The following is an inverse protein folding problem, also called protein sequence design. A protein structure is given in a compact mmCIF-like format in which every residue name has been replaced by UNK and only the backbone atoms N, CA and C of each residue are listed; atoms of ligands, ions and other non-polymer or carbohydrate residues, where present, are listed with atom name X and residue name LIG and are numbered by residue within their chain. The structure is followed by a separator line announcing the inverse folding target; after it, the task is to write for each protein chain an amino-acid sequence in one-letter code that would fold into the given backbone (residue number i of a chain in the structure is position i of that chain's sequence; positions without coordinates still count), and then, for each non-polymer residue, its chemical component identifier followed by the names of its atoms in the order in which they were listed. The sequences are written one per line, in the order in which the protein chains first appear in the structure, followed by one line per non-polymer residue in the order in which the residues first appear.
data_IF_219471598285
#
_entry.id   IF_219471598285
#
_cell.length_a   1.000
_cell.length_b   1.000
_cell.length_c   1.000
_cell.angle_alpha   90.00
_cell.angle_beta   90.00
_cell.angle_gamma   90.00
#
_symmetry.space_group_name_H-M   'P 1'
#
loop_
_entity.id
_entity.type
_entity.pdbx_description
1 polymer ?
#
# COMPACT_ATOMS: atom_id res chain seq x y z
N UNK A 1 0.22 -28.81 -46.25
CA UNK A 1 -0.34 -27.15 -45.74
C UNK A 1 -0.47 -26.93 -44.68
N UNK A 2 -1.69 -27.55 -44.66
CA UNK A 2 -2.98 -27.69 -43.43
C UNK A 2 -2.09 -28.11 -42.07
N UNK A 3 -1.28 -29.16 -42.38
CA UNK A 3 -0.89 -29.85 -40.76
C UNK A 3 0.04 -28.64 -40.46
N UNK A 4 1.13 -27.90 -41.09
CA UNK A 4 1.74 -26.60 -40.32
C UNK A 4 1.16 -25.44 -39.94
N UNK A 5 -0.10 -24.94 -40.44
CA UNK A 5 -0.72 -24.07 -39.96
C UNK A 5 -1.66 -24.52 -38.31
N UNK A 6 -1.83 -26.07 -38.45
CA UNK A 6 -2.38 -25.75 -37.31
C UNK A 6 -1.24 -26.26 -36.06
N UNK A 7 0.15 -26.77 -36.35
CA UNK A 7 0.97 -26.89 -35.41
C UNK A 7 1.58 -25.23 -35.02
N UNK A 8 1.52 -24.33 -35.75
CA UNK A 8 2.01 -23.26 -35.87
C UNK A 8 0.84 -22.43 -35.13
N UNK A 9 -0.30 -23.06 -34.89
CA UNK A 9 -1.72 -21.96 -34.10
C UNK A 9 -1.72 -22.69 -32.71
N UNK A 10 -1.44 -24.40 -32.47
CA UNK A 10 -0.98 -24.42 -31.60
C UNK A 10 0.08 -24.01 -30.49
N UNK A 11 1.04 -23.74 -31.15
CA UNK A 11 2.31 -23.49 -30.87
C UNK A 11 2.36 -21.75 -29.67
N UNK A 12 1.51 -20.89 -31.36
CA UNK A 12 0.92 -19.46 -30.47
C UNK A 12 0.30 -19.76 -29.80
N UNK A 13 -0.75 -20.58 -29.47
CA UNK A 13 -1.47 -20.62 -28.15
C UNK A 13 -1.01 -20.90 -26.93
N UNK A 14 0.10 -21.90 -26.56
CA UNK A 14 0.78 -21.82 -25.66
C UNK A 14 1.41 -20.54 -25.28
N UNK A 15 1.79 -19.75 -26.81
CA UNK A 15 2.65 -18.48 -25.95
C UNK A 15 2.01 -17.56 -25.10
N UNK A 16 0.53 -17.41 -25.25
CA UNK A 16 -0.32 -16.43 -24.86
C UNK A 16 -0.19 -16.82 -23.05
N UNK A 17 -0.21 -17.89 -22.03
CA UNK A 17 -0.43 -18.68 -21.27
C UNK A 17 1.11 -18.06 -20.11
N UNK A 18 2.03 -17.45 -21.42
CA UNK A 18 3.50 -17.24 -20.75
C UNK A 18 3.75 -16.38 -20.13
N UNK A 19 2.29 -15.50 -19.73
CA UNK A 19 2.63 -14.04 -19.57
C UNK A 19 2.96 -14.20 -18.15
N UNK A 20 3.49 -14.82 -17.34
CA UNK A 20 4.31 -15.24 -16.18
C UNK A 20 3.97 -14.61 -14.70
N UNK A 21 2.20 -13.72 -14.82
CA UNK A 21 1.94 -13.62 -13.65
C UNK A 21 1.67 -14.45 -12.59
N UNK A 22 2.26 -14.11 -11.66
CA UNK A 22 2.03 -15.70 -10.36
C UNK A 22 1.06 -14.45 -9.15
N UNK A 23 0.44 -14.99 -8.84
CA UNK A 23 -0.79 -14.45 -7.78
C UNK A 23 0.19 -14.46 -6.70
N UNK A 24 0.17 -13.05 -5.87
CA UNK A 24 0.74 -12.55 -5.08
C UNK A 24 0.47 -13.06 -3.47
N UNK A 25 -1.06 -14.12 -3.79
CA UNK A 25 -1.36 -14.73 -2.41
C UNK A 25 -1.39 -15.94 -2.85
N UNK A 26 -0.78 -16.75 -3.81
CA UNK A 26 -1.15 -17.84 -3.97
C UNK A 26 0.15 -18.51 -3.04
N UNK A 27 -0.67 -19.42 -1.90
CA UNK A 27 -0.50 -20.15 -1.41
C UNK A 27 1.13 -20.53 -1.06
N UNK A 28 1.19 -21.33 -2.45
CA UNK A 28 3.09 -21.72 -3.20
C UNK A 28 3.93 -20.91 -2.81
N UNK A 29 3.37 -19.04 -2.43
CA UNK A 29 4.95 -18.17 -2.23
C UNK A 29 5.08 -18.15 -0.57
N UNK A 30 4.11 -18.30 0.30
CA UNK A 30 4.73 -18.04 1.21
C UNK A 30 4.70 -16.67 1.85
N UNK A 31 4.33 -15.69 0.95
CA UNK A 31 4.77 -14.34 1.54
C UNK A 31 3.27 -14.04 1.94
N UNK A 32 1.78 -14.34 2.11
CA UNK A 32 0.59 -14.17 2.53
C UNK A 32 0.70 -14.68 3.75
N UNK A 33 1.46 -15.64 3.95
CA UNK A 33 1.89 -15.89 5.75
C UNK A 33 2.58 -15.04 6.63
N UNK A 34 3.82 -14.67 5.66
CA UNK A 34 4.68 -13.35 6.21
C UNK A 34 4.51 -12.39 6.46
N UNK A 35 3.00 -11.88 5.47
CA UNK A 35 2.09 -10.61 5.30
C UNK A 35 1.73 -10.54 6.94
N UNK A 36 0.76 -11.90 6.81
CA UNK A 36 -0.49 -11.61 8.01
C UNK A 36 0.84 -11.90 9.56
N UNK A 37 1.60 -12.48 9.52
CA UNK A 37 2.40 -12.55 11.11
C UNK A 37 2.80 -10.85 11.11
N UNK A 38 2.88 -9.56 10.87
CA UNK A 38 3.60 -8.48 11.07
C UNK A 38 2.70 -7.44 12.03
N UNK A 39 2.72 -7.30 13.40
CA UNK A 39 2.30 -6.32 13.95
C UNK A 39 2.27 -4.60 13.94
N UNK A 40 1.75 -3.95 13.37
CA UNK A 40 1.78 -2.70 13.04
C UNK A 40 1.52 -2.00 14.17
N UNK A 41 2.66 -0.72 14.55
CA UNK A 41 2.63 -0.23 15.27
C UNK A 41 2.97 1.35 15.24
N UNK A 42 1.64 2.17 14.87
CA UNK A 42 2.06 3.46 14.50
C UNK A 42 1.98 4.53 15.80
N UNK A 43 2.59 5.64 15.12
CA UNK A 43 2.54 6.55 16.38
C UNK A 43 1.04 7.15 16.72
N UNK A 44 0.71 8.11 16.97
CA UNK A 44 -0.51 9.00 17.68
C UNK A 44 -0.84 10.13 17.19
N UNK A 45 -2.11 9.97 16.87
CA UNK A 45 -3.09 10.87 16.14
C UNK A 45 -3.46 10.37 15.10
N UNK A 46 -5.13 10.87 14.39
CA UNK A 46 -5.78 10.63 13.21
C UNK A 46 -5.09 10.03 12.05
N UNK A 47 -4.06 10.73 11.38
CA UNK A 47 -3.38 10.22 10.18
C UNK A 47 -2.50 8.83 10.77
N UNK A 48 -2.17 8.33 12.03
CA UNK A 48 -1.59 7.47 12.80
C UNK A 48 -2.53 6.41 12.48
N UNK A 49 -3.58 7.02 13.54
CA UNK A 49 -5.15 5.64 13.04
C UNK A 49 -5.32 5.29 12.21
N UNK A 50 -5.50 6.47 10.77
CA UNK A 50 -6.07 5.93 9.58
C UNK A 50 -4.69 4.74 8.90
N UNK A 51 -3.54 5.33 9.15
CA UNK A 51 -3.05 4.36 8.66
C UNK A 51 -2.43 3.13 9.04
N UNK A 52 -2.74 2.77 10.30
CA UNK A 52 -2.91 2.01 11.11
C UNK A 52 -4.00 0.92 10.67
N UNK A 53 -5.01 1.21 10.82
CA UNK A 53 -6.42 0.86 9.89
C UNK A 53 -6.01 0.22 8.72
N UNK A 54 -5.97 1.25 7.95
CA UNK A 54 -5.80 0.64 6.24
C UNK A 54 -4.21 -0.25 6.49
N UNK A 55 -3.71 -0.22 6.62
CA UNK A 55 -2.36 -1.34 7.20
C UNK A 55 -3.04 -2.90 7.36
N UNK A 56 -3.18 -2.77 8.78
CA UNK A 56 -4.31 -3.98 9.01
C UNK A 56 -5.34 -4.69 8.09
N UNK A 57 -6.19 -3.86 7.66
CA UNK A 57 -6.68 -4.45 6.64
C UNK A 57 -6.23 -4.72 5.22
N UNK A 58 -5.28 -4.47 4.85
CA UNK A 58 -4.17 -4.57 3.63
C UNK A 58 -3.11 -5.73 3.96
N UNK A 59 -3.07 -6.12 4.81
CA UNK A 59 -2.44 -7.29 5.78
C UNK A 59 -3.23 -8.59 6.18
N UNK A 60 -3.93 -8.19 6.42
CA UNK A 60 -5.00 -9.05 6.55
C UNK A 60 -4.76 -9.44 8.17
N UNK A 61 -4.28 -8.91 9.27
CA UNK A 61 -3.57 -9.15 10.25
C UNK A 61 -4.79 -8.65 11.51
N UNK A 62 -5.24 -9.20 11.99
CA UNK A 62 -6.60 -8.53 12.94
C UNK A 62 -6.17 -9.30 14.59
N UNK A 63 -5.30 -10.54 14.17
CA UNK A 63 -5.36 -11.49 15.99
C UNK A 63 -4.12 -12.55 15.42
N UNK A 64 -3.01 -12.15 14.72
CA UNK A 64 -1.76 -12.85 15.15
C UNK A 64 -0.93 -12.72 16.12
N UNK A 65 -0.49 -13.92 16.09
CA UNK A 65 1.02 -14.11 17.28
C UNK A 65 1.47 -13.19 16.46
N UNK A 66 2.43 -11.87 16.51
CA UNK A 66 3.32 -11.09 15.77
C UNK A 66 4.84 -11.54 15.59
N UNK A 67 5.20 -12.36 14.77
CA UNK A 67 6.23 -12.99 14.16
C UNK A 67 7.67 -11.38 13.77
N UNK A 68 6.83 -10.80 13.14
CA UNK A 68 7.28 -9.34 12.72
C UNK A 68 6.60 -8.41 12.87
N UNK A 69 7.45 -7.07 13.23
CA UNK A 69 6.82 -6.07 14.11
C UNK A 69 7.25 -4.68 12.81
N UNK A 70 6.13 -3.90 12.20
CA UNK A 70 6.55 -2.84 11.87
C UNK A 70 6.58 -1.54 12.42
N UNK A 71 7.64 -0.77 12.27
CA UNK A 71 7.12 0.32 13.26
C UNK A 71 6.83 1.75 12.23
N UNK A 72 6.35 2.63 12.09
CA UNK A 72 5.67 3.68 11.30
C UNK A 72 6.17 5.19 12.17
N UNK A 73 6.78 6.28 10.89
CA UNK A 73 6.77 7.48 11.54
C UNK A 73 6.07 8.56 9.89
N UNK A 74 4.95 9.51 10.70
CA UNK A 74 3.79 9.76 9.56
C UNK A 74 3.94 11.37 9.42
N UNK A 75 4.75 11.54 8.59
CA UNK A 75 4.44 13.71 8.16
C UNK A 75 2.99 13.42 7.34
N UNK A 76 1.89 14.24 7.62
CA UNK A 76 0.95 14.52 6.84
C UNK A 76 1.01 15.94 6.08
N UNK A 77 0.62 16.11 4.74
CA UNK A 77 0.93 17.65 4.63
C UNK A 77 -0.07 17.93 3.66
N UNK A 78 -0.93 19.11 3.71
CA UNK A 78 -1.91 19.72 2.84
C UNK A 78 -1.48 20.41 2.06
N UNK A 79 -1.17 20.29 1.20
CA UNK A 79 -0.57 21.23 -0.51
C UNK A 79 -1.91 21.45 -1.53
N UNK A 80 -1.92 23.55 -1.65
CA UNK A 80 -2.79 23.63 -2.82
C UNK A 80 -2.11 23.44 -3.76
N UNK A 81 -3.10 23.11 -4.88
CA UNK A 81 -2.93 22.71 -6.34
C UNK A 81 -3.63 23.28 -7.02
N UNK A 82 -4.49 24.52 -6.94
CA UNK A 82 -5.13 24.86 -7.43
C UNK A 82 -5.87 26.52 -6.89
N UNK A 83 -5.12 27.35 -7.30
CA UNK A 83 -5.87 28.86 -6.82
C UNK A 83 -6.41 29.76 -7.89
N UNK A 84 -7.45 30.05 -7.41
CA UNK A 84 -9.20 31.19 -8.04
C UNK A 84 -8.28 32.13 -8.26
N UNK A 85 -8.90 32.98 -9.11
CA UNK A 85 -8.73 34.36 -9.37
C UNK A 85 -8.67 35.45 -8.23
N UNK A 86 -9.44 35.11 -7.05
CA UNK A 86 -9.75 35.15 -5.88
C UNK A 86 -8.76 35.06 -4.97
N UNK A 87 -8.00 33.78 -5.29
CA UNK A 87 -6.72 33.74 -4.29
C UNK A 87 -7.29 32.48 -3.13
N UNK A 88 -8.69 31.79 -3.75
CA UNK A 88 -9.26 30.85 -2.72
C UNK A 88 -8.89 29.29 -3.96
N UNK A 89 -7.94 28.31 -3.08
CA UNK A 89 -7.78 27.06 -3.56
C UNK A 89 -8.93 26.55 -3.43
N UNK A 90 -9.03 26.12 -4.70
CA UNK A 90 -10.21 25.25 -4.87
C UNK A 90 -9.95 23.40 -4.74
N UNK A 91 -8.97 22.92 -4.92
CA UNK A 91 -8.19 21.65 -4.53
C UNK A 91 -7.31 21.34 -3.88
N UNK A 92 -7.02 20.46 -3.46
CA UNK A 92 -5.91 20.53 -2.12
C UNK A 92 -5.05 18.58 -2.59
N UNK A 93 -4.24 18.72 -2.47
CA UNK A 93 -3.64 17.52 -2.19
C UNK A 93 -3.12 17.50 -0.94
N UNK A 94 -3.68 16.13 -0.06
CA UNK A 94 -2.91 15.50 0.56
C UNK A 94 -1.63 14.60 0.13
N UNK A 95 -0.77 14.72 1.07
CA UNK A 95 0.49 14.18 1.13
C UNK A 95 0.84 13.30 2.08
N UNK A 96 0.86 11.86 2.53
CA UNK A 96 0.99 11.01 3.56
C UNK A 96 2.58 10.49 3.50
N UNK A 97 3.14 11.13 4.25
CA UNK A 97 4.91 10.73 3.82
C UNK A 97 5.28 9.79 4.67
N UNK A 98 5.27 8.59 5.08
CA UNK A 98 5.79 7.73 5.75
C UNK A 98 7.37 6.68 5.94
N UNK A 99 7.64 7.05 6.59
CA UNK A 99 8.49 6.14 7.32
C UNK A 99 8.44 4.99 7.94
N UNK A 100 9.08 3.87 7.10
CA UNK A 100 8.50 2.63 7.88
C UNK A 100 9.76 1.63 8.16
N UNK A 101 9.80 0.91 9.34
CA UNK A 101 11.17 -0.24 9.32
C UNK A 101 10.24 -1.47 9.76
N UNK A 102 10.82 -2.66 9.27
CA UNK A 102 10.26 -3.56 9.56
C UNK A 102 11.17 -4.58 10.50
N UNK A 103 10.95 -5.02 11.70
CA UNK A 103 11.37 -5.74 12.50
C UNK A 103 11.58 -7.14 13.00
N UNK A 104 12.14 -8.00 13.25
CA UNK A 104 11.84 -9.49 14.11
C UNK A 104 11.53 -9.36 15.31
N UNK A 105 9.99 -9.55 15.46
CA UNK A 105 9.74 -9.59 17.04
C UNK A 105 10.63 -10.18 18.06
N UNK A 106 11.09 -11.13 17.77
CA UNK A 106 11.70 -12.10 18.94
C UNK A 106 13.28 -11.66 19.20
N UNK A 107 13.86 -11.30 17.97
CA UNK A 107 15.32 -10.67 17.94
C UNK A 107 15.74 -8.65 18.44
N UNK A 108 14.18 -8.13 17.83
CA UNK A 108 14.61 -6.73 17.61
C UNK A 108 15.39 -7.01 16.51
N UNK A 109 15.66 -7.38 15.95
CA UNK A 109 16.82 -7.33 14.61
C UNK A 109 16.08 -6.24 13.58
N UNK A 110 16.53 -5.26 12.71
CA UNK A 110 15.48 -4.24 11.80
C UNK A 110 16.20 -5.43 10.25
N UNK A 111 14.86 -5.69 9.44
CA UNK A 111 14.92 -6.47 8.58
C UNK A 111 15.08 -5.87 7.21
N UNK A 112 14.62 -4.36 7.31
CA UNK A 112 14.20 -3.63 6.26
C UNK A 112 13.54 -2.29 6.27
N UNK A 113 13.61 -1.17 6.18
CA UNK A 113 13.35 0.17 5.92
C UNK A 113 13.00 0.80 4.13
N UNK A 114 12.24 1.50 4.75
CA UNK A 114 12.23 2.56 4.03
C UNK A 114 11.25 3.00 3.64
N UNK A 115 10.87 4.36 2.70
CA UNK A 115 9.91 5.67 2.89
C UNK A 115 9.06 5.52 1.67
N UNK A 116 7.42 6.01 1.66
CA UNK A 116 6.79 6.00 0.85
C UNK A 116 5.88 7.03 1.39
N UNK A 117 5.15 8.04 -0.35
CA UNK A 117 4.53 8.83 -0.13
C UNK A 117 2.85 8.29 -0.91
N UNK A 118 1.98 8.58 0.39
CA UNK A 118 0.68 8.37 -0.29
C UNK A 118 -0.02 9.26 -0.73
N UNK A 119 -0.53 9.55 -1.28
CA UNK A 119 -1.59 10.93 -1.94
C UNK A 119 -2.99 10.63 -2.41
N UNK A 120 -3.37 11.52 -2.21
CA UNK A 120 -4.58 12.20 -2.62
C UNK A 120 -5.48 13.47 -2.60
N UNK A 121 -6.08 14.02 -3.63
CA UNK A 121 -6.60 14.61 -3.88
C UNK A 121 -8.12 15.38 -3.68
N UNK A 122 -8.74 16.59 -3.21
CA UNK A 122 -10.27 16.69 -3.09
C UNK A 122 -10.22 18.29 -3.72
N UNK A 123 -11.56 18.20 -4.39
CA UNK A 123 -12.15 19.62 -4.50
C UNK A 123 -12.97 20.03 -3.53
N UNK A 124 -12.81 21.39 -2.70
CA UNK A 124 -13.73 22.18 -1.58
C UNK A 124 -14.69 22.70 -2.31
N UNK A 125 -16.47 21.70 -1.77
CA UNK A 125 -17.31 22.56 -1.29
C UNK A 125 -17.52 23.83 -0.76
N UNK A 126 -18.66 24.40 -1.13
CA UNK A 126 -18.92 25.83 -1.00
C UNK A 126 -19.40 25.89 0.67
N UNK A 127 -19.82 24.29 0.87
CA UNK A 127 -20.66 24.41 2.47
C UNK A 127 -19.37 23.97 3.66
N UNK A 128 -19.37 24.70 4.63
CA UNK A 128 -18.15 24.17 5.70
C UNK A 128 -17.93 23.14 6.33
N UNK A 129 -19.49 22.17 6.02
CA UNK A 129 -19.65 20.70 6.30
C UNK A 129 -18.68 20.22 5.69
N UNK A 130 -19.16 19.93 4.36
CA UNK A 130 -18.48 19.54 3.14
C UNK A 130 -17.20 19.25 3.04
N UNK A 131 -16.46 20.68 3.20
CA UNK A 131 -15.35 20.77 2.87
C UNK A 131 -14.25 20.21 4.42
N UNK A 132 -14.67 19.62 5.47
CA UNK A 132 -13.85 19.34 6.38
C UNK A 132 -14.16 17.42 6.48
N UNK A 133 -15.74 17.41 5.68
CA UNK A 133 -15.71 16.06 5.16
C UNK A 133 -14.98 15.49 3.77
N UNK A 134 -14.57 16.06 2.89
CA UNK A 134 -14.18 15.66 1.77
C UNK A 134 -12.65 15.90 2.16
N UNK A 135 -12.43 16.58 3.24
CA UNK A 135 -10.47 16.97 3.36
C UNK A 135 -10.18 15.14 3.93
N UNK A 136 -11.03 15.21 5.40
CA UNK A 136 -11.03 13.93 6.05
C UNK A 136 -11.24 12.39 5.21
N UNK A 137 -12.24 12.30 4.21
CA UNK A 137 -12.40 11.35 3.59
C UNK A 137 -10.97 11.26 2.59
N UNK A 138 -10.47 12.40 2.09
CA UNK A 138 -8.76 12.72 1.30
C UNK A 138 -7.91 11.73 1.82
N UNK A 139 -7.69 12.31 3.62
CA UNK A 139 -7.21 11.98 4.36
C UNK A 139 -6.95 10.22 4.39
N UNK A 140 -8.06 9.53 4.31
CA UNK A 140 -8.27 8.28 4.64
C UNK A 140 -7.82 7.79 3.70
N UNK A 141 -8.16 8.25 2.24
CA UNK A 141 -7.39 7.73 0.54
C UNK A 141 -5.98 7.58 0.77
N UNK A 142 -5.38 8.85 1.43
CA UNK A 142 -4.31 9.21 1.09
C UNK A 142 -3.34 7.71 1.98
N UNK A 143 -3.94 7.62 3.55
CA UNK A 143 -3.71 6.49 4.04
C UNK A 143 -3.72 5.18 3.19
N UNK A 144 -4.94 4.54 2.88
CA UNK A 144 -4.88 3.42 2.15
C UNK A 144 -4.01 3.16 0.88
N UNK A 145 -3.63 4.64 0.53
CA UNK A 145 -2.77 3.95 -0.53
C UNK A 145 -1.41 4.46 -0.19
N UNK A 146 -1.16 4.78 0.48
CA UNK A 146 0.61 4.82 1.42
C UNK A 146 0.40 3.36 2.13
N UNK A 147 -1.20 2.43 2.78
CA UNK A 147 -0.67 1.33 3.38
C UNK A 147 -0.31 0.32 2.28
N UNK A 148 -1.05 0.07 0.71
CA UNK A 148 -1.08 -0.24 0.00
C UNK A 148 0.44 -0.28 -0.64
N UNK A 149 1.40 0.71 -0.83
CA UNK A 149 2.59 0.55 -1.35
C UNK A 149 3.80 0.13 -0.28
N UNK A 150 3.38 0.36 1.00
CA UNK A 150 4.26 -0.53 2.34
C UNK A 150 3.80 -1.96 1.83
N UNK A 151 2.92 -2.39 1.60
CA UNK A 151 2.71 -3.97 1.76
C UNK A 151 2.97 -4.44 0.34
N UNK A 152 2.70 -3.66 -0.80
CA UNK A 152 3.66 -3.95 -2.04
C UNK A 152 5.02 -4.26 -1.70
N UNK A 153 6.02 -3.22 -0.92
CA UNK A 153 7.28 -3.21 -0.75
C UNK A 153 7.53 -4.32 0.32
N UNK A 154 6.93 -4.78 1.03
CA UNK A 154 7.24 -5.58 2.08
C UNK A 154 6.83 -7.69 1.08
N UNK A 155 5.90 -7.09 0.41
CA UNK A 155 5.37 -8.29 -0.35
C UNK A 155 6.82 -8.69 -1.25
N UNK A 156 7.25 -7.54 -1.45
CA UNK A 156 8.45 -8.05 -2.67
C UNK A 156 9.98 -8.32 -1.60
N UNK A 157 9.91 -7.45 -0.08
CA UNK A 157 11.16 -8.18 0.35
C UNK A 157 10.78 -9.60 0.96
N UNK A 158 9.80 -10.19 0.86
CA UNK A 158 9.52 -11.49 1.53
C UNK A 158 10.02 -12.14 0.51
N UNK A 159 9.31 -12.43 -0.73
CA UNK A 159 9.75 -12.68 -1.74
C UNK A 159 11.23 -12.61 -2.20
N UNK A 160 11.87 -12.14 -2.17
CA UNK A 160 13.11 -11.98 -2.14
C UNK A 160 14.08 -13.13 -1.22
N UNK A 161 13.57 -12.64 0.23
CA UNK A 161 14.20 -13.02 1.68
C UNK A 161 13.99 -14.61 1.74
N UNK A 162 12.52 -14.90 1.16
CA UNK A 162 12.17 -16.42 1.40
C UNK A 162 12.41 -17.06 0.59
N UNK A 163 13.29 -17.19 -0.60
CA UNK A 163 14.20 -17.84 -1.47
C UNK A 163 14.00 -19.57 -0.55
N UNK A 164 13.97 -20.31 -1.62
CA UNK A 164 13.57 -21.89 -1.54
C UNK A 164 14.27 -22.46 -0.66
#
# INVERSE_FOLDING_TARGET
MTRIAVILASLAALGLSACGFQPLYAERTGVASGLSGIAVSTGEGRPAYSLNLALRDSLGNWDADPRYRLETRIDMQRRAQSVTIADIATRYEILMDVDYALFDARTGERLTRGNVIGDSAFDVPSDPYGAIRAEQDSEERAARDAASLITMELARWFRENEAP
#
